data_IF_267256947115
#
_entry.id   IF_267256947115
#
_cell.length_a   1.000
_cell.length_b   1.000
_cell.length_c   1.000
_cell.angle_alpha   90.00
_cell.angle_beta   90.00
_cell.angle_gamma   90.00
#
_symmetry.space_group_name_H-M   'P 1'
#
loop_
_entity.id
_entity.type
_entity.pdbx_description
1 polymer ?
#
# COMPACT_ATOMS: atom_id res chain seq x y z
N UNK A 1 -2.22 -15.74 -9.73
CA UNK A 1 -1.51 -14.69 -8.96
C UNK A 1 -2.58 -13.46 -8.79
N UNK A 2 -3.16 -12.80 -7.79
CA UNK A 2 -4.01 -11.36 -7.73
C UNK A 2 -3.27 -10.16 -7.30
N UNK A 3 -3.55 -9.34 -7.97
CA UNK A 3 -2.84 -7.63 -7.98
C UNK A 3 -3.41 -7.01 -7.74
N UNK A 4 -3.57 -5.72 -7.18
CA UNK A 4 -3.66 -4.54 -6.58
C UNK A 4 -2.74 -3.31 -6.64
N UNK A 5 -3.17 -2.21 -7.65
CA UNK A 5 -2.14 -1.55 -7.80
C UNK A 5 -2.78 0.13 -7.19
N UNK A 6 -1.97 0.60 -6.45
CA UNK A 6 -2.60 2.24 -5.80
C UNK A 6 -1.57 3.21 -6.03
N UNK A 7 -1.71 4.85 -7.30
CA UNK A 7 -0.88 5.50 -7.36
C UNK A 7 -1.30 6.53 -6.35
N UNK A 8 -0.26 7.21 -5.97
CA UNK A 8 -0.69 8.13 -4.76
C UNK A 8 0.68 9.32 -5.07
N UNK A 9 0.22 10.29 -5.15
CA UNK A 9 1.05 11.35 -5.37
C UNK A 9 2.32 11.96 -4.19
N UNK A 10 3.28 12.69 -4.82
CA UNK A 10 4.61 12.79 -4.03
C UNK A 10 4.06 13.09 -2.37
N UNK A 11 3.65 12.14 -1.56
CA UNK A 11 3.47 12.37 -0.30
C UNK A 11 4.32 12.02 0.72
N UNK A 12 4.72 12.52 0.85
CA UNK A 12 6.44 11.80 2.13
C UNK A 12 6.10 11.45 3.83
N UNK A 13 4.87 11.48 3.84
CA UNK A 13 4.17 10.63 4.72
C UNK A 13 3.77 9.05 4.60
N UNK A 14 2.59 8.95 2.58
CA UNK A 14 2.02 8.23 2.69
C UNK A 14 3.49 7.59 2.18
N UNK A 15 4.62 8.00 1.81
CA UNK A 15 5.87 7.02 1.48
C UNK A 15 6.80 6.54 2.59
N UNK A 16 6.97 7.31 3.69
CA UNK A 16 7.30 6.56 4.98
C UNK A 16 6.26 5.48 5.60
N UNK A 17 4.98 5.67 5.55
CA UNK A 17 3.92 4.81 5.98
C UNK A 17 3.67 3.45 5.00
N UNK A 18 4.03 3.38 3.97
CA UNK A 18 4.21 2.25 3.10
C UNK A 18 5.32 1.77 2.63
N UNK A 19 6.49 2.65 3.57
CA UNK A 19 7.80 1.69 3.28
C UNK A 19 8.09 0.93 4.65
N UNK A 20 7.18 1.26 5.75
CA UNK A 20 7.34 0.82 6.87
C UNK A 20 6.25 -0.05 6.58
N UNK A 21 4.54 -0.71 6.24
CA UNK A 21 4.31 -1.62 5.72
C UNK A 21 4.91 -2.60 4.82
N UNK A 22 5.64 -2.18 3.84
CA UNK A 22 6.74 -3.00 3.33
C UNK A 22 6.94 -4.02 3.13
N UNK A 23 7.65 -3.72 4.53
CA UNK A 23 8.41 -4.30 5.28
C UNK A 23 7.53 -5.70 6.34
N UNK A 24 6.43 -5.06 7.31
CA UNK A 24 6.04 -5.93 7.80
C UNK A 24 5.50 -6.33 7.30
N UNK A 25 3.92 -6.26 6.26
CA UNK A 25 3.27 -6.90 5.33
C UNK A 25 4.06 -7.69 4.37
N UNK A 26 4.60 -8.93 4.70
CA UNK A 26 5.75 -9.83 3.79
C UNK A 26 5.72 -11.32 4.62
N UNK A 27 4.93 -11.44 3.78
CA UNK A 27 4.17 -13.33 3.99
C UNK A 27 4.15 -14.35 2.32
N UNK A 28 4.32 -16.04 3.04
CA UNK A 28 4.27 -16.83 1.99
C UNK A 28 3.62 -16.64 0.47
N UNK A 29 2.40 -15.99 1.16
CA UNK A 29 1.29 -15.91 0.02
C UNK A 29 0.68 -15.03 -0.66
N UNK A 30 1.82 -13.69 -0.46
CA UNK A 30 1.93 -12.28 -1.02
C UNK A 30 2.39 -11.37 0.35
N UNK A 31 2.06 -9.74 -0.02
CA UNK A 31 2.69 -8.94 0.75
C UNK A 31 2.58 -7.77 -0.09
N UNK A 32 3.61 -6.27 -0.22
CA UNK A 32 3.22 -5.09 -0.35
C UNK A 32 4.59 -4.71 -0.70
N UNK A 33 4.43 -3.75 -1.98
CA UNK A 33 6.39 -3.39 -2.49
C UNK A 33 5.54 -2.26 -2.65
N UNK A 34 6.73 -1.18 -2.57
CA UNK A 34 6.03 0.28 -2.87
C UNK A 34 7.35 0.63 -3.95
N UNK A 35 6.96 1.32 -4.65
CA UNK A 35 8.11 1.93 -6.24
C UNK A 35 7.77 3.24 -6.49
N UNK A 36 8.93 3.78 -6.46
CA UNK A 36 8.40 5.37 -6.57
C UNK A 36 8.90 5.50 -8.36
N UNK A 37 7.85 6.24 -9.09
CA UNK A 37 7.49 6.43 -10.64
C UNK A 37 7.48 7.56 -10.50
N UNK A 38 8.67 8.67 -11.13
CA UNK A 38 8.36 10.67 -11.47
C UNK A 38 8.24 11.17 -10.00
N UNK A 39 7.35 11.70 -10.05
CA UNK A 39 6.85 12.44 -9.17
C UNK A 39 5.52 11.13 -8.39
N UNK A 40 5.04 10.43 -8.01
CA UNK A 40 4.37 9.59 -7.88
C UNK A 40 4.76 8.27 -6.95
N UNK A 41 4.29 7.53 -5.70
CA UNK A 41 4.79 6.63 -5.20
C UNK A 41 3.76 5.55 -5.46
N UNK A 42 3.74 4.60 -5.98
CA UNK A 42 3.05 3.57 -6.37
C UNK A 42 3.05 2.11 -5.12
N UNK A 43 1.82 1.69 -4.98
CA UNK A 43 1.65 0.89 -3.88
C UNK A 43 1.14 -0.22 -4.47
N UNK A 44 2.02 -1.49 -4.22
CA UNK A 44 1.36 -2.56 -5.28
C UNK A 44 1.18 -3.61 -4.13
N UNK A 45 -0.17 -4.43 -3.81
CA UNK A 45 -0.43 -5.38 -2.92
C UNK A 45 -0.62 -6.58 -4.15
N UNK A 46 0.10 -7.82 -3.92
CA UNK A 46 -0.06 -9.22 -4.97
C UNK A 46 -0.21 -9.98 -3.25
N UNK A 47 -1.51 -11.28 -3.96
CA UNK A 47 -1.57 -12.24 -3.58
C UNK A 47 -1.73 -13.64 -4.23
N UNK A 48 -1.65 -14.61 -3.49
CA UNK A 48 -2.13 -15.90 -4.00
C UNK A 48 -3.55 -16.32 -4.58
N UNK A 49 -4.30 -15.53 -3.45
CA UNK A 49 -6.06 -16.08 -3.55
C UNK A 49 -6.09 -14.86 -3.33
N UNK A 50 -7.70 -14.28 -3.79
CA UNK A 50 -8.66 -13.27 -3.32
C UNK A 50 -9.06 -12.94 -2.23
N UNK A 51 -8.67 -13.80 -1.29
CA UNK A 51 -9.28 -13.09 0.36
C UNK A 51 -7.77 -12.50 0.81
N UNK A 52 -6.63 -13.29 0.61
CA UNK A 52 -5.98 -12.60 0.80
C UNK A 52 -5.05 -11.23 0.14
N UNK A 53 -5.79 -11.09 -1.15
CA UNK A 53 -5.62 -10.27 -2.17
C UNK A 53 -6.57 -8.82 -1.27
N UNK A 54 -7.75 -9.27 -1.03
CA UNK A 54 -9.06 -8.20 0.05
C UNK A 54 -8.93 -8.04 1.17
N UNK A 55 -8.05 -8.85 1.47
CA UNK A 55 -7.46 -8.26 3.10
C UNK A 55 -5.96 -6.92 2.85
N UNK A 56 -5.41 -7.30 1.72
CA UNK A 56 -4.17 -6.43 1.45
C UNK A 56 -5.05 -5.08 1.07
N UNK A 57 -5.61 -4.75 0.31
CA UNK A 57 -6.57 -3.76 -0.43
C UNK A 57 -7.51 -3.36 0.78
N UNK A 58 -7.56 -3.51 1.88
CA UNK A 58 -8.27 -3.03 2.77
C UNK A 58 -7.56 -2.43 3.76
N UNK A 59 -5.74 -3.00 4.31
CA UNK A 59 -4.55 -2.36 4.56
C UNK A 59 -4.28 -1.41 3.99
N UNK A 60 -3.90 -1.28 2.45
CA UNK A 60 -3.95 -0.42 1.72
C UNK A 60 -4.74 0.85 2.13
N UNK A 61 -6.19 0.66 1.17
CA UNK A 61 -6.95 1.48 1.63
C UNK A 61 -7.41 2.47 2.51
N UNK A 62 -7.02 1.43 4.21
CA UNK A 62 -7.61 2.05 5.49
C UNK A 62 -6.36 3.23 5.60
N UNK A 63 -4.46 2.71 5.67
CA UNK A 63 -3.27 3.48 5.97
C UNK A 63 -3.64 4.80 5.00
N UNK A 64 -4.34 4.81 3.95
CA UNK A 64 -4.44 5.88 2.71
C UNK A 64 -5.63 6.68 3.78
N UNK A 65 -6.65 6.40 4.16
CA UNK A 65 -7.61 6.80 4.72
C UNK A 65 -7.38 7.85 5.84
N UNK A 66 -6.62 6.76 6.66
CA UNK A 66 -5.91 8.17 8.00
C UNK A 66 -5.30 8.54 7.51
N UNK A 67 -3.90 8.49 6.42
CA UNK A 67 -2.80 9.70 6.11
C UNK A 67 -3.60 10.66 5.49
N UNK A 68 -4.96 10.72 4.44
CA UNK A 68 -5.55 11.91 4.31
C UNK A 68 -6.51 12.59 5.44
N UNK A 69 -7.13 11.88 6.17
CA UNK A 69 -7.52 12.38 7.72
C UNK A 69 -6.72 13.02 8.38
N UNK A 70 -5.55 12.96 8.38
CA UNK A 70 -4.54 13.81 9.10
C UNK A 70 -4.12 14.67 8.72
N UNK A 71 -4.46 14.76 6.97
CA UNK A 71 -3.94 16.12 6.43
C UNK A 71 -5.04 17.38 6.73
N UNK A 72 -6.15 16.40 7.39
CA UNK A 72 -7.27 17.66 7.37
C UNK A 72 -7.98 18.00 8.64
N UNK A 73 -6.50 18.00 9.48
CA UNK A 73 -6.56 17.96 10.95
C UNK A 73 -6.14 19.18 11.28
#
# INVERSE_FOLDING_TARGET
>A
MYEIVVEVGDDPIAEAVFRALEKEVKFPRGGIEVVKRGASLVIIGRASDVTSLRSLANTIFRALYVIRGVEAI
#
